data_IF_845896240786
#
_entry.id   IF_845896240786
#
_cell.length_a   1.000
_cell.length_b   1.000
_cell.length_c   1.000
_cell.angle_alpha   90.00
_cell.angle_beta   90.00
_cell.angle_gamma   90.00
#
_symmetry.space_group_name_H-M   'P 1'
#
loop_
_entity.id
_entity.type
_entity.pdbx_description
1 polymer ?
#
# COMPACT_ATOMS: atom_id res chain seq x y z
N UNK A 1 -8.76 -81.15 -14.30
CA UNK A 1 -8.87 -80.26 -12.66
C UNK A 1 -8.43 -78.63 -13.45
N UNK A 2 -8.96 -78.07 -13.70
CA UNK A 2 -8.96 -76.47 -13.71
C UNK A 2 -9.15 -75.62 -12.89
N UNK A 3 -7.81 -75.16 -11.98
CA UNK A 3 -8.14 -74.26 -11.02
C UNK A 3 -8.33 -72.64 -11.55
N UNK A 4 -9.70 -71.95 -11.88
CA UNK A 4 -9.73 -70.80 -12.22
C UNK A 4 -9.24 -70.11 -10.90
N UNK A 5 -8.43 -68.68 -11.08
CA UNK A 5 -7.97 -67.78 -9.99
C UNK A 5 -9.25 -66.50 -10.38
N UNK A 6 -9.95 -66.69 -9.24
CA UNK A 6 -10.77 -65.05 -9.32
C UNK A 6 -9.45 -64.26 -8.73
N UNK A 7 -9.52 -62.84 -9.69
CA UNK A 7 -8.31 -62.03 -8.92
C UNK A 7 -9.84 -60.87 -8.73
N UNK A 8 -9.68 -60.55 -7.12
CA UNK A 8 -10.47 -58.99 -7.21
C UNK A 8 -9.51 -58.13 -7.22
N UNK A 9 -10.34 -57.25 -7.97
CA UNK A 9 -9.91 -55.75 -8.02
C UNK A 9 -10.83 -55.07 -6.79
N UNK A 10 -9.59 -54.14 -5.98
CA UNK A 10 -10.20 -53.42 -4.79
C UNK A 10 -9.77 -52.08 -5.27
N UNK A 11 -10.80 -51.18 -5.67
CA UNK A 11 -10.63 -49.79 -6.19
C UNK A 11 -10.74 -49.45 -5.03
N UNK A 12 -9.71 -48.65 -4.85
CA UNK A 12 -8.91 -47.52 -4.10
C UNK A 12 -10.15 -46.30 -4.62
N UNK A 13 -11.01 -45.50 -4.00
CA UNK A 13 -11.45 -44.41 -4.44
C UNK A 13 -10.48 -42.99 -3.59
N UNK A 14 -9.54 -42.70 -4.21
CA UNK A 14 -9.79 -41.61 -3.66
C UNK A 14 -9.62 -40.44 -3.55
N UNK A 15 -10.94 -39.74 -2.64
CA UNK A 15 -11.25 -38.83 -2.16
C UNK A 15 -10.46 -37.76 -2.17
N UNK A 16 -10.09 -36.98 -3.19
CA UNK A 16 -9.79 -35.48 -3.08
C UNK A 16 -10.06 -34.46 -2.44
N UNK A 17 -9.75 -34.33 -1.40
CA UNK A 17 -10.62 -33.03 -0.75
C UNK A 17 -9.38 -31.73 -1.26
N UNK A 18 -10.83 -31.22 -2.37
CA UNK A 18 -10.72 -29.89 -2.87
C UNK A 18 -10.84 -28.90 -1.62
N UNK A 19 -9.92 -28.38 -0.78
CA UNK A 19 -10.04 -27.17 0.04
C UNK A 19 -10.31 -26.23 -0.61
N UNK A 20 -11.59 -25.84 -0.72
CA UNK A 20 -11.64 -24.33 -0.71
C UNK A 20 -11.55 -23.26 -0.23
N UNK A 21 -10.40 -22.52 -0.52
CA UNK A 21 -9.59 -21.34 0.12
C UNK A 21 -10.49 -20.51 -0.02
N UNK A 22 -11.26 -20.32 1.05
CA UNK A 22 -12.60 -19.53 1.46
C UNK A 22 -11.78 -17.74 1.52
N UNK A 23 -11.84 -16.95 0.19
CA UNK A 23 -11.23 -15.47 0.16
C UNK A 23 -12.11 -14.88 1.70
N UNK A 24 -11.41 -15.31 2.85
CA UNK A 24 -12.35 -14.36 4.13
C UNK A 24 -11.51 -13.07 4.03
N UNK A 25 -13.15 -12.39 3.65
CA UNK A 25 -12.91 -10.59 3.76
C UNK A 25 -12.10 -10.14 4.77
N UNK A 26 -11.10 -9.20 4.36
CA UNK A 26 -9.78 -8.92 5.23
C UNK A 26 -10.99 -8.02 5.66
N UNK A 27 -10.81 -7.56 7.06
CA UNK A 27 -11.20 -6.24 7.45
C UNK A 27 -9.96 -5.34 7.72
N UNK A 28 -9.89 -4.61 7.24
CA UNK A 28 -9.00 -3.38 6.97
C UNK A 28 -8.94 -2.82 8.36
N UNK A 29 -9.70 -2.72 9.32
CA UNK A 29 -9.52 -1.69 10.34
C UNK A 29 -9.13 -2.59 11.58
N UNK A 30 -9.13 -3.69 11.42
CA UNK A 30 -8.71 -4.69 12.59
C UNK A 30 -7.23 -5.16 11.66
N UNK A 31 -6.93 -5.09 10.61
CA UNK A 31 -6.01 -5.28 10.51
C UNK A 31 -4.60 -4.11 10.56
N UNK A 32 -5.11 -3.05 10.21
CA UNK A 32 -4.16 -1.98 11.15
C UNK A 32 -3.89 -2.28 12.37
N UNK A 33 -4.61 -2.45 12.91
CA UNK A 33 -4.66 -2.97 14.99
C UNK A 33 -3.55 -3.92 14.96
N UNK A 34 -3.71 -4.92 14.53
CA UNK A 34 -2.41 -6.08 13.78
C UNK A 34 -1.10 -5.87 13.88
N UNK A 35 -1.12 -5.05 12.87
CA UNK A 35 -0.01 -4.37 12.24
C UNK A 35 0.69 -3.43 13.14
N UNK A 36 0.04 -2.12 14.55
CA UNK A 36 0.42 -1.73 14.87
C UNK A 36 -0.13 -0.17 14.36
N UNK A 37 -0.63 -0.04 13.21
CA UNK A 37 -0.69 1.15 12.36
C UNK A 37 -1.83 2.26 13.42
N UNK A 38 -1.29 3.23 13.69
CA UNK A 38 -1.99 4.67 14.13
C UNK A 38 -2.35 5.07 12.69
N UNK A 39 -3.60 5.44 12.72
CA UNK A 39 -3.81 6.84 11.79
C UNK A 39 -3.97 8.05 12.39
N UNK A 40 -3.40 8.77 11.71
CA UNK A 40 -3.19 10.35 12.20
C UNK A 40 -4.23 11.33 11.58
N UNK A 41 -4.46 12.25 11.72
CA UNK A 41 -5.71 13.18 11.53
C UNK A 41 -4.60 14.35 10.21
N UNK A 42 -5.28 14.18 8.96
CA UNK A 42 -4.71 14.20 7.77
C UNK A 42 -4.16 15.97 8.21
N UNK A 43 -3.44 16.12 7.21
CA UNK A 43 -2.81 17.48 7.73
C UNK A 43 -3.97 18.55 6.48
N UNK A 44 -4.38 19.90 6.85
CA UNK A 44 -4.81 21.07 5.67
C UNK A 44 -4.17 20.86 4.62
N UNK A 45 -5.24 20.98 3.69
CA UNK A 45 -4.16 21.77 2.18
C UNK A 45 -3.46 23.04 2.20
N UNK A 46 -2.12 23.12 1.56
CA UNK A 46 -1.79 24.66 2.30
C UNK A 46 -1.81 25.71 1.18
N UNK A 47 -2.60 25.13 0.09
CA UNK A 47 -3.19 25.83 -1.44
C UNK A 47 -4.76 25.91 -1.74
N UNK A 48 -4.92 26.64 -2.70
CA UNK A 48 -6.15 26.18 -3.79
C UNK A 48 -6.42 24.85 -3.71
N UNK A 49 -6.68 23.34 -3.51
CA UNK A 49 -6.51 21.95 -4.20
C UNK A 49 -6.79 21.24 -3.10
N UNK A 50 -8.06 19.99 -3.29
CA UNK A 50 -8.49 18.72 -2.44
C UNK A 50 -7.13 17.78 -2.40
N UNK A 51 -6.66 17.28 -0.89
CA UNK A 51 -6.34 16.21 -0.44
C UNK A 51 -6.52 15.08 -1.68
N UNK A 52 -8.01 14.96 -1.49
CA UNK A 52 -8.52 13.94 -2.87
C UNK A 52 -9.82 14.29 -3.43
N UNK A 53 -9.98 13.78 -4.44
CA UNK A 53 -11.17 14.17 -5.43
C UNK A 53 -11.81 12.69 -5.71
N UNK A 54 -12.93 12.87 -5.65
CA UNK A 54 -13.57 11.79 -5.92
C UNK A 54 -14.57 11.39 -7.45
N UNK A 55 -14.18 10.21 -8.16
CA UNK A 55 -14.91 10.37 -9.45
C UNK A 55 -15.47 9.05 -10.14
N UNK A 56 -16.68 9.06 -9.54
CA UNK A 56 -17.39 7.76 -9.51
C UNK A 56 -17.08 6.84 -8.62
N UNK A 57 -16.57 5.86 -8.37
CA UNK A 57 -16.17 4.50 -7.29
C UNK A 57 -14.70 5.25 -7.74
N UNK A 58 -13.68 6.22 -7.89
CA UNK A 58 -12.26 6.28 -8.11
C UNK A 58 -11.81 6.93 -7.09
N UNK A 59 -11.23 7.43 -6.31
CA UNK A 59 -10.78 8.37 -5.52
C UNK A 59 -9.21 8.50 -5.71
N UNK A 60 -9.02 9.79 -6.35
CA UNK A 60 -7.44 10.34 -6.61
C UNK A 60 -6.86 10.77 -5.39
N UNK A 61 -5.75 10.79 -5.26
CA UNK A 61 -5.05 11.47 -3.73
C UNK A 61 -4.08 12.36 -4.20
N UNK A 62 -4.16 13.73 -3.72
CA UNK A 62 -2.82 14.47 -4.48
C UNK A 62 -2.18 14.14 -3.61
N UNK A 63 -0.20 14.81 -3.86
CA UNK A 63 1.02 14.22 -2.97
C UNK A 63 0.65 14.18 -1.61
N UNK A 64 1.40 13.44 -1.08
CA UNK A 64 1.34 13.58 0.53
C UNK A 64 3.03 13.54 0.86
N UNK A 65 3.11 14.39 1.65
CA UNK A 65 4.92 14.06 2.72
C UNK A 65 4.44 12.91 3.38
N UNK A 66 5.52 12.45 3.83
CA UNK A 66 6.23 11.93 5.44
C UNK A 66 5.04 12.64 6.79
N UNK A 67 3.82 13.01 7.03
CA UNK A 67 3.46 13.51 8.22
C UNK A 67 3.63 13.15 9.49
N UNK A 68 3.86 13.36 10.25
CA UNK A 68 4.53 13.23 11.58
C UNK A 68 3.10 12.82 12.77
N UNK A 69 3.16 12.15 13.75
CA UNK A 69 1.75 11.79 14.40
C UNK A 69 1.76 12.94 15.89
N UNK A 70 3.03 13.41 15.44
CA UNK A 70 3.07 14.84 16.78
C UNK A 70 3.28 16.17 16.04
N UNK A 71 2.85 16.37 14.64
CA UNK A 71 2.77 16.91 13.42
C UNK A 71 4.58 17.48 12.87
N UNK A 72 4.56 18.37 11.90
CA UNK A 72 5.25 18.30 10.81
C UNK A 72 5.85 17.60 9.87
N UNK A 73 6.71 17.47 9.39
CA UNK A 73 7.33 16.41 8.35
C UNK A 73 8.80 16.07 8.19
N UNK A 74 9.00 15.21 7.93
CA UNK A 74 10.31 14.27 7.68
C UNK A 74 10.82 15.02 6.46
N UNK A 75 12.04 15.59 7.04
CA UNK A 75 12.52 16.69 5.76
C UNK A 75 14.12 15.89 5.73
N UNK A 76 14.76 16.62 4.16
CA UNK A 76 15.82 16.09 4.10
C UNK A 76 16.33 15.59 2.50
N UNK A 77 17.36 15.78 2.36
CA UNK A 77 17.39 14.71 0.60
C UNK A 77 18.24 13.59 0.92
N UNK A 78 17.78 12.54 0.31
CA UNK A 78 18.38 11.08 0.08
C UNK A 78 19.55 10.98 -0.58
N UNK A 79 20.56 10.70 0.22
CA UNK A 79 22.01 10.68 -0.25
C UNK A 79 23.10 11.63 0.23
N UNK A 80 22.38 12.60 0.79
CA UNK A 80 23.56 13.37 1.58
C UNK A 80 22.35 13.72 2.99
N UNK A 81 21.31 14.09 3.37
CA UNK A 81 20.82 13.99 4.55
C UNK A 81 20.04 12.93 5.44
N UNK A 82 19.61 11.76 4.40
CA UNK A 82 18.55 10.92 4.49
C UNK A 82 19.77 9.88 3.99
N UNK A 83 19.65 8.31 4.62
CA UNK A 83 20.10 7.56 3.98
C UNK A 83 18.94 6.21 3.33
N UNK A 84 18.86 5.32 2.58
CA UNK A 84 18.26 4.41 1.83
C UNK A 84 17.29 4.13 2.77
N UNK A 85 17.31 4.01 3.79
CA UNK A 85 16.56 2.96 5.08
C UNK A 85 15.67 4.40 5.68
N UNK A 86 16.10 5.31 6.01
CA UNK A 86 15.67 6.51 6.48
C UNK A 86 14.14 6.59 5.66
N UNK A 87 14.45 6.95 3.79
CA UNK A 87 13.95 7.05 3.24
C UNK A 87 12.82 6.52 3.00
N UNK A 88 13.06 5.25 3.15
CA UNK A 88 12.11 4.45 2.69
C UNK A 88 10.86 4.19 4.03
N UNK A 89 11.51 4.72 5.68
CA UNK A 89 11.02 4.55 6.50
C UNK A 89 9.98 6.08 6.34
N UNK A 90 10.76 6.68 5.95
CA UNK A 90 9.51 8.33 5.39
C UNK A 90 8.69 7.53 4.10
N UNK A 91 8.69 7.09 3.59
CA UNK A 91 7.58 6.25 2.35
C UNK A 91 6.66 5.88 2.78
N UNK A 92 6.93 4.91 4.30
CA UNK A 92 6.12 4.27 5.02
C UNK A 92 4.79 5.02 5.64
N UNK A 93 5.79 6.25 6.45
CA UNK A 93 4.80 7.33 6.57
C UNK A 93 4.01 7.87 5.81
N UNK A 94 4.45 8.15 4.41
CA UNK A 94 3.30 8.99 3.20
C UNK A 94 2.31 7.72 3.39
N UNK A 95 2.30 6.64 3.16
CA UNK A 95 1.44 5.55 3.25
C UNK A 95 0.57 5.40 4.62
N UNK A 96 0.82 5.95 5.43
CA UNK A 96 0.30 6.07 6.27
C UNK A 96 -1.14 7.75 5.61
N UNK A 97 -0.37 8.75 5.95
CA UNK A 97 -1.05 9.96 5.86
C UNK A 97 -1.94 9.49 4.48
N UNK A 98 -1.41 9.20 3.65
CA UNK A 98 -2.83 8.28 2.41
C UNK A 98 -3.55 7.86 3.13
N UNK A 99 -3.57 6.58 3.57
CA UNK A 99 -4.77 5.94 3.94
C UNK A 99 -5.71 7.06 5.15
N UNK A 100 -4.88 8.13 5.64
CA UNK A 100 -5.47 8.73 6.59
C UNK A 100 -6.36 9.79 6.20
N UNK A 101 -6.00 10.56 5.06
CA UNK A 101 -6.89 10.77 4.11
C UNK A 101 -7.91 10.43 3.39
N UNK A 102 -7.39 9.12 3.14
CA UNK A 102 -8.44 8.13 2.58
C UNK A 102 -9.26 7.40 3.74
N UNK A 103 -9.21 7.54 4.71
CA UNK A 103 -10.33 7.22 5.80
C UNK A 103 -11.11 8.29 6.04
N UNK A 104 -10.67 9.64 6.09
CA UNK A 104 -11.08 11.06 6.49
C UNK A 104 -12.54 11.27 5.29
N UNK A 105 -12.04 10.35 3.93
CA UNK A 105 -13.11 10.95 2.89
C UNK A 105 -13.68 9.63 2.80
N UNK A 106 -13.76 8.74 2.99
CA UNK A 106 -14.90 7.67 3.00
C UNK A 106 -15.64 7.07 4.27
N UNK A 107 -14.82 7.07 5.19
CA UNK A 107 -15.29 7.02 6.47
C UNK A 107 -15.00 5.84 6.74
N UNK A 108 -14.40 4.63 5.90
CA UNK A 108 -14.01 3.19 6.31
C UNK A 108 -13.36 2.62 5.87
N UNK A 109 -11.84 2.35 5.51
CA UNK A 109 -11.14 1.76 4.70
C UNK A 109 -11.45 0.35 4.27
N UNK A 110 -12.37 -0.30 4.76
CA UNK A 110 -13.18 -1.18 4.26
C UNK A 110 -14.06 -1.45 2.64
N UNK A 111 -14.50 -0.01 2.67
CA UNK A 111 -15.02 0.22 0.87
C UNK A 111 -13.96 0.63 0.12
N UNK A 112 -12.58 0.68 0.80
CA UNK A 112 -11.31 0.24 -0.26
C UNK A 112 -11.25 -0.89 -1.15
N UNK A 113 -11.50 -1.21 -2.42
CA UNK A 113 -11.90 -2.20 -3.54
C UNK A 113 -10.17 -2.88 -3.68
N UNK A 114 -9.47 -2.02 -4.20
CA UNK A 114 -8.44 -1.79 -4.23
C UNK A 114 -7.24 -0.87 -4.37
N UNK A 115 -6.04 -0.73 -4.44
CA UNK A 115 -5.11 0.05 -4.87
C UNK A 115 -4.96 0.26 -5.94
N UNK A 116 -4.81 1.01 -7.15
CA UNK A 116 -5.15 1.14 -8.80
C UNK A 116 -3.70 1.89 -8.66
N UNK A 117 -2.84 2.37 -8.50
CA UNK A 117 -1.63 3.23 -9.11
C UNK A 117 -0.66 4.09 -7.39
N UNK A 118 -0.10 3.92 -7.54
CA UNK A 118 1.14 4.99 -6.48
C UNK A 118 2.28 5.59 -7.79
N UNK A 119 2.06 7.06 -7.32
CA UNK A 119 3.58 7.39 -8.08
C UNK A 119 3.88 7.90 -6.76
N UNK A 120 5.57 7.51 -7.22
CA UNK A 120 6.55 8.19 -5.90
C UNK A 120 7.72 8.86 -6.76
N UNK A 121 8.15 9.74 -5.74
CA UNK A 121 8.82 10.52 -6.22
C UNK A 121 9.78 11.01 -5.07
N UNK A 122 10.86 10.82 -5.47
CA UNK A 122 12.03 10.73 -4.34
C UNK A 122 13.45 12.05 -4.54
N UNK A 123 13.17 12.89 -3.47
CA UNK A 123 14.14 14.04 -3.44
C UNK A 123 15.55 13.36 -3.25
N UNK A 124 16.42 13.53 -4.32
CA UNK A 124 17.43 12.48 -4.07
C UNK A 124 18.83 13.41 -4.65
N UNK A 125 19.83 13.03 -4.01
CA UNK A 125 20.79 13.45 -5.39
C UNK A 125 20.99 12.97 -6.60
N UNK A 126 21.65 13.41 -7.51
CA UNK A 126 21.36 13.01 -9.01
C UNK A 126 22.09 11.65 -9.40
N UNK A 127 23.22 10.82 -8.41
CA UNK A 127 23.89 9.58 -8.49
C UNK A 127 22.79 8.60 -7.51
N UNK A 128 21.48 8.84 -7.07
CA UNK A 128 20.87 8.14 -6.63
C UNK A 128 19.79 7.47 -7.31
N UNK A 129 20.15 6.00 -7.06
CA UNK A 129 19.83 5.39 -8.64
C UNK A 129 18.34 4.03 -8.16
N UNK A 130 18.30 4.33 -6.22
CA UNK A 130 17.51 3.24 -6.18
C UNK A 130 16.08 4.08 -5.37
N UNK A 131 15.71 4.33 -6.21
CA UNK A 131 13.90 5.50 -5.95
C UNK A 131 13.06 3.96 -5.78
N UNK A 132 13.19 2.98 -6.30
CA UNK A 132 12.32 1.67 -6.06
C UNK A 132 12.48 1.33 -4.80
N UNK A 133 13.66 1.64 -4.37
CA UNK A 133 13.50 1.03 -2.73
C UNK A 133 13.00 1.73 -1.92
N UNK A 134 13.26 2.76 -2.10
CA UNK A 134 12.64 3.99 -0.75
C UNK A 134 10.99 3.67 -1.45
N UNK A 135 10.57 3.35 -1.83
CA UNK A 135 8.95 3.57 -2.78
C UNK A 135 8.70 2.18 -2.39
N UNK A 136 9.33 0.90 -1.53
CA UNK A 136 8.55 -0.28 -1.17
C UNK A 136 8.20 0.04 0.01
N UNK A 137 8.99 1.13 0.90
CA UNK A 137 8.08 1.72 2.43
C UNK A 137 6.52 1.75 1.84
N UNK A 138 6.37 2.33 1.35
CA UNK A 138 4.76 3.00 0.75
C UNK A 138 4.23 1.39 0.35
N UNK A 139 4.68 0.93 -0.58
CA UNK A 139 4.16 0.06 -1.47
C UNK A 139 4.28 -1.53 -0.54
N UNK A 140 5.04 -1.86 0.39
CA UNK A 140 5.00 -2.63 1.24
C UNK A 140 3.76 -3.00 2.52
N UNK A 141 3.53 -1.87 3.03
CA UNK A 141 2.76 -1.41 3.98
C UNK A 141 0.98 -1.56 3.51
N UNK A 142 1.20 -1.13 2.19
CA UNK A 142 -0.32 -1.23 1.54
C UNK A 142 -0.57 -2.50 1.26
N UNK A 143 0.26 -3.57 0.82
CA UNK A 143 0.02 -4.65 0.98
C UNK A 143 0.13 -5.73 1.93
N UNK A 144 0.89 -5.02 3.17
CA UNK A 144 0.39 -5.52 4.46
C UNK A 144 -1.02 -5.42 4.68
N UNK A 145 -1.76 -3.90 4.48
CA UNK A 145 -2.51 -3.55 5.10
C UNK A 145 -3.90 -4.47 3.95
N UNK A 146 -3.82 -4.47 2.74
CA UNK A 146 -5.21 -4.80 1.91
C UNK A 146 -4.60 -6.14 1.34
N UNK A 147 -3.67 -6.32 1.19
CA UNK A 147 -3.16 -8.18 0.86
C UNK A 147 -3.33 -7.61 -1.00
N UNK A 148 -3.71 -8.75 -1.25
CA UNK A 148 -4.10 -8.90 -3.05
C UNK A 148 -3.91 -7.39 -3.61
N UNK A 149 -5.26 -7.04 -3.01
CA UNK A 149 -5.56 -5.70 -2.91
C UNK A 149 -4.99 -4.17 -3.14
N UNK A 150 -3.76 -4.62 -2.27
CA UNK A 150 -2.77 -3.78 -2.59
C UNK A 150 -1.46 -3.58 -3.17
N UNK A 151 -1.60 -4.50 -4.15
CA UNK A 151 -0.57 -4.80 -5.22
C UNK A 151 -1.25 -4.02 -6.24
N UNK A 152 -0.09 -2.62 -6.60
CA UNK A 152 -0.62 -2.07 -7.99
C UNK A 152 0.23 -1.40 -8.59
N UNK A 153 -0.22 -0.72 -9.40
CA UNK A 153 0.63 0.11 -10.69
C UNK A 153 2.10 0.98 -10.23
N UNK A 154 3.19 0.83 -10.62
CA UNK A 154 3.69 1.99 -9.91
C UNK A 154 4.99 2.68 -10.73
N UNK A 155 4.83 3.97 -10.54
CA UNK A 155 6.24 4.88 -10.81
C UNK A 155 6.84 5.30 -9.53
N UNK A 156 8.56 4.78 -9.78
CA UNK A 156 8.86 5.43 -8.75
C UNK A 156 10.17 6.38 -9.41
N UNK A 157 10.39 7.59 -9.31
CA UNK A 157 11.18 8.52 -9.48
C UNK A 157 12.68 9.43 -8.77
N UNK A 158 13.85 9.96 -9.31
CA UNK A 158 14.30 10.97 -8.72
C UNK A 158 13.89 12.28 -9.34
N UNK A 159 13.94 13.24 -8.08
CA UNK A 159 13.44 14.58 -8.37
C UNK A 159 14.66 15.57 -7.91
N UNK A 160 14.86 16.33 -8.42
CA UNK A 160 16.10 17.53 -8.03
C UNK A 160 15.40 17.86 -6.30
N UNK A 161 14.31 18.42 -6.38
CA UNK A 161 13.60 18.84 -4.90
C UNK A 161 12.28 18.25 -5.03
N UNK A 162 11.72 18.38 -3.92
CA UNK A 162 10.23 18.45 -2.64
C UNK A 162 10.26 19.73 -2.31
N UNK A 163 8.74 20.09 -2.20
CA UNK A 163 8.29 21.33 -1.46
C UNK A 163 8.75 20.81 -0.01
N UNK A 164 8.82 21.95 0.96
CA UNK A 164 9.34 21.54 2.18
C UNK A 164 10.46 21.36 2.28
N UNK A 165 11.46 20.62 1.58
CA UNK A 165 12.31 19.74 1.83
C UNK A 165 12.06 18.07 2.09
N UNK A 166 11.19 18.06 1.42
CA UNK A 166 10.81 16.45 1.94
C UNK A 166 11.21 15.50 1.07
N UNK A 167 11.85 14.26 1.79
CA UNK A 167 12.37 13.49 1.31
C UNK A 167 11.68 12.27 -0.12
N UNK A 168 10.54 12.11 0.18
CA UNK A 168 9.92 11.43 -0.50
C UNK A 168 7.94 12.19 -0.73
N UNK A 169 7.72 12.25 -1.63
CA UNK A 169 5.95 12.99 -2.02
C UNK A 169 5.03 11.35 -2.37
N UNK A 170 4.23 11.51 -2.40
CA UNK A 170 3.77 10.32 -3.40
C UNK A 170 2.21 10.45 -3.20
N UNK A 171 1.76 10.43 -4.52
CA UNK A 171 0.19 10.47 -5.07
C UNK A 171 -0.02 9.18 -5.66
N UNK A 172 -1.56 9.20 -5.17
CA UNK A 172 -2.66 7.41 -5.78
C UNK A 172 -3.44 7.54 -6.09
N UNK A 173 -4.32 6.41 -6.72
CA UNK A 173 -5.24 6.41 -7.26
C UNK A 173 -5.99 4.60 -6.80
N UNK A 174 -7.40 4.82 -5.96
CA UNK A 174 -7.82 3.86 -5.23
C UNK A 174 -9.17 3.74 -6.01
N UNK A 175 -9.48 2.38 -5.91
CA UNK A 175 -10.58 1.72 -6.31
C UNK A 175 -11.72 1.83 -5.32
N UNK A 176 -12.71 2.25 -5.22
CA UNK A 176 -13.81 2.15 -4.14
C UNK A 176 -14.66 1.18 -4.07
N UNK A 177 -15.37 0.38 -3.48
CA UNK A 177 -16.48 -0.58 -3.43
C UNK A 177 -17.89 0.15 -3.95
N UNK A 178 -18.85 -0.76 -4.93
CA UNK A 178 -19.85 -0.30 -4.90
C UNK A 178 -21.07 -0.31 -4.12
#
# INVERSE_FOLDING_TARGET
MKRSSVFIFTAICFMTATASAQNKKVDIEARLKELNIQLIKPSAPVANYAKAVRVGNMLYLSGHGPDKPEGGLITGKVGTDLTLEQARDAARMVAISLLSTIKAQIGDLNKVKRIVKVFGMVNAIPTFINQPQVINGCSDLLVEVFGENGRHARSAIGVASLPSNIPVEIEMIVELKK
#
